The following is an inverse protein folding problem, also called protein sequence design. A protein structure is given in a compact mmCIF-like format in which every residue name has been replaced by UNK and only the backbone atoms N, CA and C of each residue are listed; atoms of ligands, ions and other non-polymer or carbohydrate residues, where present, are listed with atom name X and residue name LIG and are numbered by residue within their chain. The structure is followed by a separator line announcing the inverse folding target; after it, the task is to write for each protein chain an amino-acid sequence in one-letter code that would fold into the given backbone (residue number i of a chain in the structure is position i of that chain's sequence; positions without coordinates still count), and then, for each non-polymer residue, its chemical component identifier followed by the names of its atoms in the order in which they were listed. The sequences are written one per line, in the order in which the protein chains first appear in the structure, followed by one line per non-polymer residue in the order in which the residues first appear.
data_IF_763812682977
#
_entry.id   IF_763812682977
#
_cell.length_a   1.000
_cell.length_b   1.000
_cell.length_c   1.000
_cell.angle_alpha   90.00
_cell.angle_beta   90.00
_cell.angle_gamma   90.00
#
_symmetry.space_group_name_H-M   'P 1'
#
loop_
_entity.id
_entity.type
_entity.pdbx_description
1 polymer ?
#
# COMPACT_ATOMS: atom_id res chain seq x y z
N UNK A 1 6.26 2.39 -4.81
CA UNK A 1 5.08 3.15 -5.11
C UNK A 1 3.83 2.27 -5.37
N UNK A 2 2.87 2.81 -4.69
CA UNK A 2 1.73 1.70 -4.47
C UNK A 2 0.53 2.07 -5.90
N UNK A 3 0.56 1.29 -6.78
CA UNK A 3 0.20 0.68 -7.47
C UNK A 3 -1.25 1.57 -7.54
N UNK A 4 -1.51 2.94 -8.34
CA UNK A 4 -2.49 3.51 -8.34
C UNK A 4 -3.77 2.67 -9.52
N UNK A 5 -4.56 1.82 -8.54
CA UNK A 5 -6.21 1.73 -9.47
C UNK A 5 -6.66 2.12 -10.84
N UNK A 6 -5.70 1.92 -11.46
CA UNK A 6 -6.05 2.28 -13.02
C UNK A 6 -6.98 1.01 -13.96
N UNK A 7 -8.36 1.56 -13.65
CA UNK A 7 -9.24 0.80 -14.66
C UNK A 7 -8.91 0.36 -16.50
N UNK A 8 -8.21 -0.45 -16.75
CA UNK A 8 -7.70 -0.33 -17.83
C UNK A 8 -8.72 0.19 -19.09
N UNK A 9 -10.25 0.79 -18.66
CA UNK A 9 -11.17 0.96 -19.36
C UNK A 9 -11.83 1.95 -17.77
N UNK A 10 -11.58 3.61 -18.46
CA UNK A 10 -12.03 4.69 -17.70
C UNK A 10 -13.66 5.12 -17.72
N UNK A 11 -13.92 4.84 -16.88
CA UNK A 11 -15.80 5.46 -17.00
C UNK A 11 -16.02 6.32 -17.57
N UNK A 12 -17.06 5.95 -19.02
CA UNK A 12 -17.71 7.45 -19.21
C UNK A 12 -18.64 7.86 -18.42
N UNK A 13 -19.25 9.55 -18.67
CA UNK A 13 -19.53 10.27 -18.13
C UNK A 13 -21.61 9.64 -18.20
N UNK A 14 -21.87 8.99 -19.05
CA UNK A 14 -22.93 8.25 -19.56
C UNK A 14 -22.80 6.95 -18.29
N UNK A 15 -21.86 6.14 -18.50
CA UNK A 15 -21.83 5.19 -17.00
C UNK A 15 -21.50 5.70 -15.72
N UNK A 16 -20.71 6.43 -15.49
CA UNK A 16 -21.59 7.36 -14.17
C UNK A 16 -22.75 7.71 -13.34
N UNK A 17 -23.44 8.57 -14.89
CA UNK A 17 -24.67 9.00 -14.14
C UNK A 17 -25.69 8.00 -14.53
N UNK A 18 -25.40 6.71 -15.22
CA UNK A 18 -26.17 5.42 -14.57
C UNK A 18 -25.74 4.91 -13.26
N UNK A 19 -24.54 4.74 -12.90
CA UNK A 19 -24.20 4.49 -11.72
C UNK A 19 -25.01 5.28 -10.31
N UNK A 20 -24.87 6.60 -10.37
CA UNK A 20 -24.69 7.71 -9.35
C UNK A 20 -26.97 7.58 -9.33
N UNK A 21 -27.21 7.06 -10.68
CA UNK A 21 -28.86 6.95 -10.47
C UNK A 21 -29.00 5.99 -9.41
N UNK A 22 -28.73 4.58 -10.25
CA UNK A 22 -28.81 3.62 -9.42
C UNK A 22 -28.27 3.54 -7.46
N UNK A 23 -28.14 4.63 -7.36
CA UNK A 23 -27.37 4.51 -5.96
C UNK A 23 -28.34 5.62 -5.29
N UNK A 24 -28.68 6.74 -5.71
CA UNK A 24 -29.76 7.23 -5.17
C UNK A 24 -30.87 6.76 -5.20
N UNK A 25 -31.56 5.54 -6.20
CA UNK A 25 -32.91 4.98 -6.06
C UNK A 25 -32.76 3.99 -4.53
N UNK A 26 -31.50 3.53 -4.23
CA UNK A 26 -31.58 2.53 -2.97
C UNK A 26 -32.36 2.98 -1.89
N UNK A 27 -33.28 2.47 -1.63
CA UNK A 27 -34.25 3.11 -0.60
C UNK A 27 -33.12 2.52 1.28
N UNK A 28 -32.65 1.87 0.92
CA UNK A 28 -31.84 0.74 2.24
C UNK A 28 -30.57 1.41 2.30
N UNK A 29 -29.89 1.91 1.65
CA UNK A 29 -28.52 2.37 1.46
C UNK A 29 -28.29 4.37 0.77
N UNK A 30 -29.02 5.25 1.81
CA UNK A 30 -29.47 6.86 1.07
C UNK A 30 -27.84 6.83 1.24
N UNK A 31 -27.38 8.20 0.52
CA UNK A 31 -26.18 8.90 1.21
C UNK A 31 -26.29 9.08 2.37
N UNK A 32 -24.63 9.49 2.83
CA UNK A 32 -24.79 10.13 3.69
C UNK A 32 -24.94 11.64 3.61
N UNK A 33 -25.97 12.12 4.78
CA UNK A 33 -25.41 13.88 4.52
C UNK A 33 -24.78 14.56 4.93
N UNK A 34 -24.12 16.04 4.75
CA UNK A 34 -23.19 16.47 5.13
C UNK A 34 -23.13 16.44 6.49
N UNK A 35 -24.42 16.78 6.98
CA UNK A 35 -24.79 16.71 8.66
C UNK A 35 -24.60 16.01 9.64
N UNK A 36 -24.62 14.46 8.81
CA UNK A 36 -24.46 12.93 9.43
C UNK A 36 -22.88 13.14 9.29
N UNK A 37 -22.29 12.99 7.93
CA UNK A 37 -20.71 13.00 7.87
C UNK A 37 -20.20 13.73 9.48
N UNK A 38 -20.26 15.13 10.13
CA UNK A 38 -19.76 15.89 10.41
C UNK A 38 -19.86 14.97 11.85
N UNK A 39 -21.10 14.46 11.85
CA UNK A 39 -21.66 13.20 13.15
C UNK A 39 -20.36 12.21 13.59
N UNK A 40 -19.22 11.87 12.29
CA UNK A 40 -18.88 10.68 11.87
C UNK A 40 -18.28 10.78 13.42
N UNK A 41 -17.20 9.40 14.13
CA UNK A 41 -16.49 9.34 15.26
C UNK A 41 -15.57 8.31 14.47
N UNK A 42 -14.20 8.44 14.80
CA UNK A 42 -13.36 7.40 14.43
C UNK A 42 -14.14 5.94 15.59
N UNK A 43 -13.59 5.29 14.57
CA UNK A 43 -14.10 3.55 14.68
C UNK A 43 -13.53 3.19 16.11
N UNK A 44 -11.85 3.57 16.61
CA UNK A 44 -11.60 3.28 18.05
C UNK A 44 -12.40 4.11 19.07
N UNK A 45 -12.81 5.29 18.93
CA UNK A 45 -13.75 5.67 20.21
C UNK A 45 -15.13 5.22 20.00
N UNK A 46 -15.60 4.82 19.24
CA UNK A 46 -16.84 4.14 19.52
C UNK A 46 -17.12 2.80 19.68
N UNK A 47 -15.91 1.55 18.81
CA UNK A 47 -15.32 0.75 19.57
C UNK A 47 -14.06 0.18 20.44
N UNK A 48 -13.92 0.96 21.46
CA UNK A 48 -12.45 0.92 22.19
C UNK A 48 -12.10 -0.80 22.06
N UNK A 49 -13.05 -1.54 22.56
CA UNK A 49 -12.70 -2.81 23.30
C UNK A 49 -12.23 -4.08 21.59
N UNK A 50 -12.84 -3.53 20.80
CA UNK A 50 -12.58 -3.74 19.40
C UNK A 50 -11.61 -3.20 18.93
N UNK A 51 -11.13 -2.13 18.73
CA UNK A 51 -10.26 -1.89 17.98
C UNK A 51 -8.96 -2.22 19.30
N UNK A 52 -8.75 -2.12 19.99
CA UNK A 52 -7.96 -3.44 21.33
C UNK A 52 -7.37 -4.62 20.66
N UNK A 53 -8.72 -4.99 20.77
CA UNK A 53 -8.80 -6.72 19.92
C UNK A 53 -8.14 -6.84 18.77
N UNK A 54 -8.60 -6.21 17.68
CA UNK A 54 -7.34 -5.83 16.65
C UNK A 54 -6.18 -5.62 16.98
N UNK A 55 -5.70 -4.47 16.97
CA UNK A 55 -4.19 -4.09 17.58
C UNK A 55 -3.69 -5.41 18.11
N UNK A 56 -4.25 -5.99 19.22
CA UNK A 56 -3.45 -7.43 19.68
C UNK A 56 -3.68 -8.26 18.97
N UNK A 57 -4.48 -8.80 17.53
CA UNK A 57 -4.10 -9.75 16.81
C UNK A 57 -2.81 -9.22 15.64
N UNK A 58 -3.06 -8.06 15.42
CA UNK A 58 -2.46 -7.38 14.19
C UNK A 58 -0.90 -7.54 14.87
N UNK A 59 -0.59 -7.31 16.03
CA UNK A 59 0.79 -7.38 16.58
C UNK A 59 1.39 -9.03 17.11
N UNK A 60 0.26 -9.50 17.36
CA UNK A 60 0.18 -11.27 17.57
C UNK A 60 0.72 -11.77 16.64
N UNK A 61 -0.29 -11.63 14.70
CA UNK A 61 0.66 -11.82 13.36
C UNK A 61 1.81 -11.36 12.78
N UNK A 62 2.01 -10.03 13.61
CA UNK A 62 3.15 -9.36 12.70
C UNK A 62 3.21 -9.53 11.61
N UNK A 63 4.21 -8.59 10.67
CA UNK A 63 3.83 -8.72 9.17
C UNK A 63 4.29 -10.35 8.90
N UNK A 64 3.35 -10.61 7.84
CA UNK A 64 3.71 -12.06 7.24
C UNK A 64 5.58 -11.83 6.78
N UNK A 65 5.90 -13.31 7.29
CA UNK A 65 7.42 -13.48 6.49
C UNK A 65 7.35 -13.25 5.34
N UNK A 66 8.06 -12.54 4.89
CA UNK A 66 8.50 -12.72 3.08
C UNK A 66 9.03 -14.10 2.80
N UNK A 67 8.12 -14.72 1.77
CA UNK A 67 8.44 -16.03 1.24
C UNK A 67 10.07 -16.21 1.46
N UNK A 68 10.35 -15.28 0.50
CA UNK A 68 12.57 -15.31 0.13
C UNK A 68 12.73 -14.32 0.96
N UNK A 69 13.22 -13.72 2.14
CA UNK A 69 14.14 -12.95 3.08
C UNK A 69 15.05 -12.57 2.32
N UNK A 70 15.75 -11.54 2.03
CA UNK A 70 17.22 -10.96 2.17
C UNK A 70 18.34 -11.75 3.04
N UNK A 71 19.35 -12.85 2.67
CA UNK A 71 20.23 -12.59 3.39
C UNK A 71 21.28 -11.61 3.76
N UNK A 72 21.18 -11.60 4.97
CA UNK A 72 22.33 -9.85 5.33
C UNK A 72 23.83 -10.69 5.33
N UNK A 73 24.68 -10.28 4.26
CA UNK A 73 25.75 -10.80 4.13
C UNK A 73 26.71 -9.54 4.36
N UNK A 74 28.00 -9.38 5.10
CA UNK A 74 28.94 -9.09 4.74
C UNK A 74 30.08 -8.78 3.80
N UNK A 75 29.94 -8.07 2.68
CA UNK A 75 30.77 -8.22 1.67
C UNK A 75 32.00 -6.40 1.47
N UNK A 76 33.20 -6.76 0.98
CA UNK A 76 33.91 -5.47 0.69
C UNK A 76 33.52 -5.53 -0.50
N UNK A 77 33.32 -3.89 -1.38
CA UNK A 77 33.11 -3.74 -2.54
C UNK A 77 34.25 -2.35 -2.92
N UNK A 78 34.47 -1.72 -4.09
CA UNK A 78 35.44 -0.83 -4.32
C UNK A 78 34.56 -0.04 -4.06
N UNK A 79 35.40 1.10 -3.62
CA UNK A 79 35.16 2.28 -3.29
C UNK A 79 34.35 3.25 -4.12
N UNK A 80 34.57 3.45 -5.44
CA UNK A 80 34.86 4.11 -6.34
C UNK A 80 32.74 3.53 -6.36
N UNK A 81 32.85 2.10 -6.54
CA UNK A 81 31.63 1.17 -6.76
C UNK A 81 30.42 1.72 -5.75
N UNK A 82 31.04 1.87 -4.66
CA UNK A 82 30.11 2.29 -3.53
C UNK A 82 29.67 3.56 -3.42
N UNK A 83 30.47 4.98 -3.81
CA UNK A 83 30.02 5.73 -4.92
C UNK A 83 29.24 6.32 -5.21
N UNK A 84 29.50 5.18 -6.74
CA UNK A 84 28.59 5.74 -7.94
C UNK A 84 27.32 5.01 -7.47
N UNK A 85 26.96 4.25 -6.31
CA UNK A 85 25.73 4.05 -6.04
C UNK A 85 25.44 4.64 -4.81
N UNK A 86 25.65 5.18 -4.06
CA UNK A 86 25.76 6.33 -3.99
C UNK A 86 24.89 7.33 -3.70
N UNK A 87 25.62 8.26 -4.75
CA UNK A 87 25.33 9.08 -5.57
C UNK A 87 23.75 9.17 -6.14
N UNK A 88 23.62 7.90 -6.30
CA UNK A 88 21.45 7.36 -6.79
C UNK A 88 20.89 8.10 -5.95
N UNK A 89 21.03 8.02 -4.65
CA UNK A 89 19.73 8.86 -3.51
C UNK A 89 19.45 7.54 -2.62
N UNK A 90 18.73 8.08 -2.14
CA UNK A 90 17.48 6.66 -1.47
C UNK A 90 17.38 5.40 -2.43
N UNK A 91 17.86 4.24 -1.36
CA UNK A 91 17.49 2.91 -2.34
C UNK A 91 18.94 2.39 -2.89
N UNK A 92 19.86 3.05 -3.01
CA UNK A 92 21.32 2.74 -3.71
C UNK A 92 21.48 0.97 -3.46
N UNK A 93 21.23 1.13 -2.11
CA UNK A 93 21.65 -0.84 -1.62
C UNK A 93 20.71 -1.81 -2.61
N UNK A 94 19.41 -1.27 -2.53
CA UNK A 94 18.36 -1.82 -3.38
C UNK A 94 18.73 -1.95 -4.89
N UNK A 95 19.37 -0.71 -5.68
CA UNK A 95 19.96 -1.04 -6.52
C UNK A 95 21.15 -1.60 -7.02
N UNK A 96 22.04 -1.79 -6.21
CA UNK A 96 23.05 -2.82 -6.93
C UNK A 96 22.51 -4.39 -6.15
N UNK A 97 21.74 -4.27 -5.54
CA UNK A 97 21.34 -5.84 -5.44
C UNK A 97 20.58 -6.07 -7.43
N UNK A 98 19.74 -5.38 -7.24
CA UNK A 98 19.53 -5.53 -8.90
C UNK A 98 19.77 -5.94 -10.06
N UNK A 99 20.62 -5.05 -9.78
CA UNK A 99 21.87 -4.97 -10.76
C UNK A 99 22.12 -6.29 -10.61
N UNK A 100 23.11 -6.76 -9.81
CA UNK A 100 23.82 -8.12 -9.54
C UNK A 100 22.88 -8.97 -9.91
N UNK A 101 21.25 -9.01 -9.41
CA UNK A 101 21.03 -10.11 -9.54
C UNK A 101 20.35 -10.31 -11.33
N UNK A 102 20.65 -9.00 -11.86
CA UNK A 102 20.25 -9.09 -13.88
C UNK A 102 21.56 -9.59 -14.23
N UNK A 103 23.18 -9.23 -13.56
CA UNK A 103 24.06 -9.66 -14.32
C UNK A 103 24.30 -11.63 -13.41
N UNK A 104 23.37 -11.53 -12.93
CA UNK A 104 23.45 -12.97 -12.41
C UNK A 104 22.35 -14.46 -13.10
N UNK A 105 21.47 -13.37 -13.97
CA UNK A 105 20.51 -14.01 -14.40
C UNK A 105 19.19 -14.51 -13.29
N UNK A 106 19.24 -13.78 -12.21
CA UNK A 106 18.24 -14.08 -11.65
C UNK A 106 17.22 -13.13 -11.50
N UNK A 107 15.49 -13.53 -11.26
CA UNK A 107 14.44 -12.33 -12.02
C UNK A 107 14.85 -11.54 -11.14
#
# INVERSE_FOLDING_TARGET
MPVKFSSKRPLTNKEEAEIQKMIASDPDAPEATDKEMAQAKPFGAIFPDLAKSIDREIARRGRPKADAPKTPVTIRLDPDLVEHYKATGKGWQSRINSDLRKLSGLP
#
